data_IF_245502574436
#
_entry.id   IF_245502574436
#
_cell.length_a   1.000
_cell.length_b   1.000
_cell.length_c   1.000
_cell.angle_alpha   90.00
_cell.angle_beta   90.00
_cell.angle_gamma   90.00
#
_symmetry.space_group_name_H-M   'P 1'
#
loop_
_entity.id
_entity.type
_entity.pdbx_description
1 polymer ?
#
# COMPACT_ATOMS: atom_id res chain seq x y z
N UNK A 1 -14.64 -1.77 52.18
CA UNK A 1 -13.19 -1.83 53.06
C UNK A 1 -12.61 -1.76 52.06
N UNK A 2 -12.05 -0.33 51.93
CA UNK A 2 -10.92 0.22 52.59
C UNK A 2 -9.73 -0.63 52.73
N UNK A 3 -8.45 -0.29 51.83
CA UNK A 3 -6.79 -0.18 51.99
C UNK A 3 -6.23 -0.33 50.67
N UNK A 4 -5.60 0.95 50.26
CA UNK A 4 -4.80 2.10 50.21
C UNK A 4 -3.01 2.27 50.82
N UNK A 5 -1.99 1.74 50.69
CA UNK A 5 -0.65 2.22 50.38
C UNK A 5 0.07 2.42 49.47
N UNK A 6 0.47 3.61 48.71
CA UNK A 6 0.98 5.03 49.09
C UNK A 6 2.74 4.56 49.80
N UNK A 7 3.55 5.03 48.53
CA UNK A 7 4.48 5.53 48.83
C UNK A 7 5.80 4.91 48.77
N UNK A 8 7.44 5.40 48.10
CA UNK A 8 8.02 5.94 48.61
C UNK A 8 9.30 6.19 47.47
N UNK A 9 9.63 7.64 47.10
CA UNK A 9 10.54 8.74 46.73
C UNK A 9 11.80 7.82 47.51
N UNK A 10 12.72 7.74 46.31
CA UNK A 10 14.05 7.89 47.10
C UNK A 10 14.74 8.79 45.47
N UNK A 11 15.03 10.41 46.45
CA UNK A 11 16.28 10.87 45.19
C UNK A 11 17.75 10.97 45.94
N UNK A 12 18.75 10.69 44.89
CA UNK A 12 19.98 10.55 44.90
C UNK A 12 20.67 11.61 44.50
N UNK A 13 21.09 12.62 44.49
CA UNK A 13 21.75 13.78 44.37
C UNK A 13 23.04 13.56 44.53
N UNK A 14 24.03 13.31 43.41
CA UNK A 14 25.33 13.52 43.14
C UNK A 14 26.29 13.91 42.13
N UNK A 15 26.50 15.16 42.85
CA UNK A 15 27.29 16.41 42.04
C UNK A 15 28.62 16.04 42.32
N UNK A 16 29.34 15.94 41.24
CA UNK A 16 30.87 16.08 41.12
C UNK A 16 31.31 17.14 40.23
N UNK A 17 31.89 17.99 40.23
CA UNK A 17 32.54 19.11 39.66
C UNK A 17 34.78 18.25 39.12
N UNK A 18 34.83 18.74 38.25
CA UNK A 18 36.04 19.39 37.78
C UNK A 18 36.48 19.53 36.48
N UNK A 19 36.50 21.10 35.97
CA UNK A 19 37.41 21.45 35.48
C UNK A 19 38.49 20.68 34.83
N UNK A 20 38.56 21.41 33.41
CA UNK A 20 39.34 22.35 33.23
C UNK A 20 39.96 22.17 31.66
N UNK A 21 39.69 22.61 30.38
CA UNK A 21 40.87 23.29 29.71
C UNK A 21 40.46 23.89 28.30
N UNK A 22 40.22 25.30 27.89
CA UNK A 22 41.24 25.83 27.29
C UNK A 22 40.24 25.76 26.10
N UNK A 23 39.77 27.15 26.25
CA UNK A 23 39.32 27.85 24.98
C UNK A 23 40.81 28.35 24.17
N UNK A 24 40.52 27.95 22.26
CA UNK A 24 41.46 28.38 21.48
C UNK A 24 40.85 28.82 20.47
N UNK A 25 40.77 29.85 20.32
CA UNK A 25 40.36 30.85 19.46
C UNK A 25 40.98 30.54 17.60
N UNK A 26 40.05 30.24 16.67
CA UNK A 26 40.35 30.22 15.61
C UNK A 26 39.34 31.27 15.00
N UNK A 27 39.07 32.26 15.15
CA UNK A 27 38.75 33.04 14.20
C UNK A 27 39.75 33.57 13.36
N UNK A 28 39.59 33.72 12.39
CA UNK A 28 39.78 34.72 11.23
C UNK A 28 40.05 33.55 9.78
N UNK A 29 39.89 34.19 8.84
CA UNK A 29 39.92 34.20 7.54
C UNK A 29 39.14 33.07 6.47
N UNK A 30 37.86 33.24 6.41
CA UNK A 30 37.16 33.38 5.25
C UNK A 30 35.85 34.38 5.07
N UNK A 31 36.56 35.54 5.04
CA UNK A 31 35.51 36.49 3.76
C UNK A 31 36.29 36.77 2.19
N UNK A 32 35.71 37.31 1.42
CA UNK A 32 34.40 36.95 0.38
C UNK A 32 34.94 37.05 -1.05
N UNK A 33 34.94 35.86 -1.45
CA UNK A 33 34.73 35.72 -2.72
C UNK A 33 33.86 35.26 -3.47
N UNK A 34 32.56 35.26 -3.02
CA UNK A 34 31.52 35.31 -4.01
C UNK A 34 30.16 36.19 -4.03
N UNK A 35 30.76 37.16 -4.06
CA UNK A 35 29.59 38.47 -4.66
C UNK A 35 29.89 38.98 -6.00
N UNK A 36 29.52 38.27 -6.79
CA UNK A 36 29.19 39.11 -8.17
C UNK A 36 29.26 37.47 -8.92
N UNK A 37 28.06 36.81 -9.39
CA UNK A 37 27.41 36.43 -10.57
C UNK A 37 25.96 36.07 -9.62
N UNK A 38 24.77 36.91 -9.80
CA UNK A 38 23.96 36.13 -9.58
C UNK A 38 23.45 37.21 -10.73
N UNK A 39 23.12 37.63 -12.11
CA UNK A 39 22.29 38.05 -12.79
C UNK A 39 21.41 37.26 -12.88
N UNK A 40 20.36 37.83 -12.35
CA UNK A 40 18.72 37.84 -12.47
C UNK A 40 18.59 37.12 -13.59
N UNK A 41 18.43 35.83 -14.08
CA UNK A 41 17.86 35.17 -15.05
C UNK A 41 16.45 34.71 -14.17
N UNK A 42 15.61 36.25 -15.23
CA UNK A 42 14.18 35.68 -15.10
C UNK A 42 13.71 34.33 -15.99
N UNK A 43 13.87 33.32 -15.61
CA UNK A 43 13.12 32.37 -16.14
C UNK A 43 11.81 31.90 -15.76
N UNK A 44 10.85 32.88 -16.77
CA UNK A 44 9.79 32.22 -16.65
C UNK A 44 9.40 31.09 -16.07
N UNK A 45 8.33 30.71 -15.16
CA UNK A 45 8.46 29.32 -14.99
C UNK A 45 7.35 29.03 -16.04
N UNK A 46 7.54 28.35 -17.01
CA UNK A 46 6.48 27.65 -17.79
C UNK A 46 5.92 26.66 -16.41
N UNK A 47 4.48 27.03 -16.78
CA UNK A 47 3.89 26.17 -16.41
C UNK A 47 3.85 24.83 -17.24
N UNK A 48 4.21 23.81 -16.58
CA UNK A 48 4.42 22.09 -16.98
C UNK A 48 3.07 22.36 -17.19
N UNK A 49 2.43 21.82 -18.35
CA UNK A 49 0.93 21.94 -18.92
C UNK A 49 1.28 20.31 -18.10
N UNK A 50 0.78 19.76 -17.16
CA UNK A 50 -0.11 18.18 -16.72
C UNK A 50 -0.61 17.77 -17.96
N UNK A 51 0.48 17.36 -18.36
CA UNK A 51 -0.57 16.30 -19.53
C UNK A 51 -0.95 15.39 -18.74
N UNK A 52 -2.23 15.44 -19.00
CA UNK A 52 -3.53 14.83 -19.22
C UNK A 52 -2.81 13.08 -19.42
N UNK A 53 -2.09 12.78 -18.09
CA UNK A 53 -1.68 11.25 -18.41
C UNK A 53 -2.97 10.28 -17.93
N UNK A 54 -4.18 9.89 -19.08
CA UNK A 54 -5.15 9.48 -19.14
C UNK A 54 -4.54 7.27 -18.79
N UNK A 55 -5.11 7.56 -17.81
CA UNK A 55 -4.65 5.97 -17.15
C UNK A 55 -4.70 5.35 -18.33
N UNK A 56 -3.52 4.14 -18.03
CA UNK A 56 -3.31 3.38 -19.32
C UNK A 56 -4.39 1.52 -19.41
N UNK A 57 -5.22 2.28 -18.49
CA UNK A 57 -6.76 1.59 -18.69
C UNK A 57 -6.86 1.38 -20.32
N UNK A 58 -7.19 0.02 -20.78
CA UNK A 58 -7.35 0.22 -22.30
C UNK A 58 -9.28 0.54 -22.27
N UNK A 59 -9.59 0.95 -23.65
CA UNK A 59 -11.19 1.35 -23.76
C UNK A 59 -11.69 -0.03 -23.50
N UNK A 60 -12.86 -0.41 -22.12
CA UNK A 60 -13.67 -1.11 -22.11
C UNK A 60 -14.75 -1.65 -23.06
N UNK A 61 -14.70 -2.82 -23.21
CA UNK A 61 -15.83 -3.48 -24.15
C UNK A 61 -17.25 -3.39 -23.44
N UNK A 62 -17.92 -2.96 -23.45
CA UNK A 62 -19.56 -3.17 -22.99
C UNK A 62 -20.17 -3.95 -23.66
N UNK A 63 -19.78 -4.61 -24.94
CA UNK A 63 -20.56 -5.78 -25.34
C UNK A 63 -20.42 -6.86 -24.52
N UNK A 64 -18.91 -7.28 -24.15
CA UNK A 64 -18.77 -8.03 -22.82
C UNK A 64 -20.23 -8.28 -21.73
N UNK A 65 -20.51 -9.19 -21.29
CA UNK A 65 -21.37 -9.26 -20.34
C UNK A 65 -21.02 -9.45 -19.25
N UNK A 66 -20.79 -8.14 -17.95
CA UNK A 66 -20.77 -8.78 -16.61
C UNK A 66 -21.91 -8.04 -15.61
N UNK A 67 -21.80 -9.24 -14.73
CA UNK A 67 -22.83 -9.09 -14.05
C UNK A 67 -23.19 -8.15 -12.70
N UNK A 68 -24.14 -7.50 -12.71
CA UNK A 68 -24.28 -5.94 -11.97
C UNK A 68 -23.99 -6.56 -10.38
N UNK A 69 -23.50 -6.15 -9.80
CA UNK A 69 -23.12 -6.09 -8.24
C UNK A 69 -21.55 -7.77 -8.07
N UNK A 70 -21.38 -7.95 -8.87
CA UNK A 70 -20.10 -8.74 -9.26
C UNK A 70 -19.13 -8.18 -7.74
N UNK A 71 -18.73 -9.46 -7.41
CA UNK A 71 -17.47 -9.26 -6.38
C UNK A 71 -16.09 -9.86 -7.14
N UNK A 72 -15.34 -8.81 -6.81
CA UNK A 72 -14.16 -9.32 -7.36
C UNK A 72 -13.04 -9.19 -5.79
N UNK A 73 -13.13 -10.75 -5.20
CA UNK A 73 -11.53 -10.88 -4.33
C UNK A 73 -10.36 -11.13 -4.95
N UNK A 74 -9.53 -10.34 -4.07
CA UNK A 74 -8.07 -10.50 -4.68
C UNK A 74 -7.39 -10.77 -3.19
N UNK A 75 -6.39 -11.95 -3.85
CA UNK A 75 -5.67 -12.17 -2.43
C UNK A 75 -4.18 -12.20 -2.95
N UNK A 76 -3.23 -11.08 -2.48
CA UNK A 76 -2.04 -10.84 -2.70
C UNK A 76 -1.15 -11.49 -2.12
N UNK A 77 0.06 -12.16 -2.62
CA UNK A 77 1.36 -12.23 -1.52
C UNK A 77 1.85 -11.21 -0.65
N UNK A 78 1.47 -10.49 -0.74
CA UNK A 78 1.69 -9.30 0.64
C UNK A 78 0.71 -7.95 0.13
N UNK A 79 0.09 -7.10 1.29
CA UNK A 79 -0.14 -5.96 1.40
C UNK A 79 0.30 -4.49 1.25
N UNK A 80 1.62 -5.08 1.92
CA UNK A 80 2.51 -3.61 2.29
C UNK A 80 3.63 -3.25 1.31
N UNK A 81 4.41 -2.53 1.14
CA UNK A 81 5.24 -1.87 0.09
C UNK A 81 4.15 -1.13 -0.74
N UNK A 82 5.43 -0.18 -1.24
CA UNK A 82 5.26 0.44 -2.54
C UNK A 82 4.11 -0.11 -3.46
N UNK A 83 4.57 -1.01 -4.19
CA UNK A 83 4.93 -2.02 -5.01
C UNK A 83 3.14 -2.59 -4.97
N UNK A 84 2.70 -2.84 -3.70
CA UNK A 84 1.06 -3.98 -3.78
C UNK A 84 0.40 -2.33 -3.29
N UNK A 85 0.63 -1.21 -3.13
CA UNK A 85 -0.43 -0.18 -2.65
C UNK A 85 -0.63 0.10 -4.59
N UNK A 86 0.65 0.34 -5.44
CA UNK A 86 0.46 0.55 -6.61
C UNK A 86 -0.78 -0.45 -7.56
N UNK A 87 -0.03 -1.98 -7.13
CA UNK A 87 -0.99 -3.09 -7.94
C UNK A 87 -1.80 -2.62 -7.44
N UNK A 88 -3.12 -2.14 -6.01
CA UNK A 88 -4.48 -2.21 -5.51
C UNK A 88 -4.69 -1.06 -6.13
N UNK A 89 -3.96 -0.07 -5.98
CA UNK A 89 -4.55 1.07 -6.91
C UNK A 89 -4.93 0.88 -8.47
N UNK A 90 -3.90 0.57 -9.13
CA UNK A 90 -4.10 0.25 -10.27
C UNK A 90 -5.81 -0.54 -10.65
N UNK A 91 -5.73 -1.62 -9.61
CA UNK A 91 -7.21 -2.73 -9.43
C UNK A 91 -8.13 -1.90 -9.44
N UNK A 92 -7.82 -1.25 -8.79
CA UNK A 92 -9.39 0.01 -7.71
C UNK A 92 -9.79 1.13 -9.09
N UNK A 93 -8.77 1.42 -9.45
CA UNK A 93 -9.14 2.33 -10.70
C UNK A 93 -9.65 1.59 -11.94
N UNK A 94 -9.07 0.40 -12.12
CA UNK A 94 -9.82 -0.22 -13.57
C UNK A 94 -11.27 -0.54 -13.33
N UNK A 95 -11.49 -1.30 -11.41
CA UNK A 95 -13.02 -1.82 -11.08
C UNK A 95 -13.85 -0.63 -11.83
N UNK A 96 -13.72 1.28 -11.08
CA UNK A 96 -14.35 1.90 -11.12
C UNK A 96 -14.50 2.57 -12.34
N UNK A 97 -13.83 2.22 -13.44
CA UNK A 97 -13.76 2.62 -14.66
C UNK A 97 -14.98 1.75 -15.69
N UNK A 98 -14.64 0.30 -14.75
CA UNK A 98 -15.49 -0.50 -15.68
C UNK A 98 -17.13 -0.63 -14.83
N UNK A 99 -17.54 -0.11 -13.66
CA UNK A 99 -18.76 0.32 -13.05
C UNK A 99 -19.32 1.60 -14.13
N UNK A 100 -18.45 2.94 -13.88
CA UNK A 100 -18.35 3.97 -14.93
C UNK A 100 -19.30 3.49 -16.47
N UNK A 101 -18.23 2.63 -17.16
CA UNK A 101 -18.54 2.17 -18.45
C UNK A 101 -19.63 1.55 -18.53
N UNK A 102 -20.21 0.75 -17.72
CA UNK A 102 -21.33 -0.18 -17.57
C UNK A 102 -22.50 0.79 -16.99
N UNK A 103 -22.05 1.85 -16.46
CA UNK A 103 -23.14 2.80 -16.12
C UNK A 103 -24.06 2.24 -14.45
N UNK A 104 -23.22 1.36 -13.85
CA UNK A 104 -23.40 0.60 -12.59
C UNK A 104 -23.34 2.09 -11.57
N UNK A 105 -24.04 1.70 -10.75
CA UNK A 105 -24.11 2.62 -9.53
C UNK A 105 -24.87 2.11 -8.28
N UNK A 106 -24.67 2.62 -7.38
CA UNK A 106 -24.97 1.46 -5.86
C UNK A 106 -24.27 0.18 -5.45
N UNK A 107 -25.83 -0.16 -5.24
CA UNK A 107 -26.07 -2.22 -5.15
C UNK A 107 -25.48 -2.94 -6.80
N UNK A 108 -25.77 -2.20 -7.76
CA UNK A 108 -25.42 -2.57 -8.98
C UNK A 108 -24.09 -2.41 -9.04
N UNK A 109 -23.14 -1.39 -8.33
CA UNK A 109 -21.84 -1.34 -8.33
C UNK A 109 -20.69 -3.06 -8.54
N UNK A 110 -19.76 -3.12 -9.01
CA UNK A 110 -18.90 -4.60 -9.31
C UNK A 110 -18.06 -3.97 -8.07
N UNK A 111 -17.82 -4.64 -6.76
CA UNK A 111 -16.68 -4.70 -5.86
C UNK A 111 -15.53 -5.36 -6.18
N UNK A 112 -14.13 -4.66 -5.26
CA UNK A 112 -12.91 -5.46 -5.07
C UNK A 112 -12.91 -5.60 -3.29
N UNK A 113 -12.77 -6.62 -2.93
CA UNK A 113 -11.50 -6.76 -1.82
C UNK A 113 -10.30 -7.10 -2.16
N UNK A 114 -9.11 -6.71 -1.51
CA UNK A 114 -7.62 -6.99 -1.90
C UNK A 114 -7.31 -6.99 -0.56
N UNK A 115 -6.93 -8.42 -0.06
CA UNK A 115 -6.33 -9.19 1.34
C UNK A 115 -4.76 -9.81 1.03
N UNK A 116 -4.52 -9.93 2.14
CA UNK A 116 -3.08 -10.63 1.89
C UNK A 116 -2.42 -10.89 3.15
N UNK A 117 -1.08 -10.90 3.52
CA UNK A 117 -0.58 -11.23 4.94
C UNK A 117 0.42 -9.74 4.39
N UNK A 118 1.12 -9.53 5.42
CA UNK A 118 1.74 -8.31 5.64
C UNK A 118 3.24 -8.59 5.12
N UNK A 119 4.00 -9.75 4.88
CA UNK A 119 4.95 -10.28 4.54
C UNK A 119 4.49 -11.33 3.48
N UNK A 120 5.49 -11.01 2.28
CA UNK A 120 5.07 -12.00 1.58
C UNK A 120 5.85 -13.29 1.50
N UNK A 121 6.54 -14.14 2.34
CA UNK A 121 6.89 -15.16 3.14
C UNK A 121 6.01 -15.99 4.03
N UNK A 122 4.88 -14.95 4.43
CA UNK A 122 3.70 -15.49 5.66
C UNK A 122 2.73 -16.46 4.63
N UNK A 123 3.11 -17.53 3.99
CA UNK A 123 2.19 -18.46 3.62
C UNK A 123 0.84 -18.89 4.09
N UNK A 124 1.04 -19.21 5.56
CA UNK A 124 0.32 -19.72 6.06
C UNK A 124 -1.22 -18.65 6.71
N UNK A 125 -0.57 -17.35 6.83
CA UNK A 125 -1.53 -16.43 6.34
C UNK A 125 -2.27 -16.19 5.17
N UNK A 126 -1.79 -16.18 4.16
CA UNK A 126 -2.04 -16.41 2.89
C UNK A 126 -3.23 -17.62 2.89
N UNK A 127 -3.09 -18.75 3.22
CA UNK A 127 -3.68 -19.73 2.86
C UNK A 127 -5.32 -19.46 3.44
N UNK A 128 -4.83 -19.23 4.79
CA UNK A 128 -5.64 -18.98 5.69
C UNK A 128 -6.66 -17.45 5.19
N UNK A 129 -6.42 -16.62 4.29
CA UNK A 129 -6.87 -15.97 3.88
C UNK A 129 -7.57 -15.97 2.63
N UNK A 130 -7.21 -16.85 1.70
CA UNK A 130 -7.67 -18.01 0.71
C UNK A 130 -8.96 -18.59 0.93
N UNK A 131 -9.28 -18.86 2.04
CA UNK A 131 -10.12 -19.93 2.51
C UNK A 131 -11.21 -19.04 3.17
N UNK A 132 -10.98 -17.89 4.30
CA UNK A 132 -12.15 -17.06 4.56
C UNK A 132 -12.38 -16.37 2.99
N UNK A 133 -11.99 -15.89 2.16
CA UNK A 133 -12.62 -15.23 0.88
C UNK A 133 -13.34 -16.58 0.31
N UNK A 134 -12.94 -17.67 -0.21
CA UNK A 134 -13.76 -18.48 -1.01
C UNK A 134 -14.81 -18.63 0.00
N UNK A 135 -15.18 -19.02 1.30
CA UNK A 135 -16.14 -19.30 2.25
C UNK A 135 -17.23 -17.94 1.93
N UNK A 136 -16.84 -16.63 1.71
CA UNK A 136 -17.40 -15.45 1.18
C UNK A 136 -17.84 -15.61 -0.48
N UNK A 137 -18.00 -16.76 -1.25
CA UNK A 137 -18.13 -17.03 -2.32
C UNK A 137 -18.00 -15.96 -3.37
N UNK A 138 -17.59 -15.55 -4.10
CA UNK A 138 -16.86 -13.98 -5.06
C UNK A 138 -17.30 -14.72 -6.43
N UNK A 139 -17.41 -14.05 -7.07
CA UNK A 139 -17.83 -14.28 -8.56
C UNK A 139 -16.31 -14.15 -8.73
N UNK A 140 -15.34 -14.04 -8.53
CA UNK A 140 -14.11 -14.10 -8.78
C UNK A 140 -12.98 -14.17 -8.07
N UNK A 141 -11.73 -15.33 -8.07
CA UNK A 141 -10.69 -14.88 -7.31
C UNK A 141 -9.36 -14.28 -8.25
N UNK A 142 -8.90 -13.30 -7.39
CA UNK A 142 -7.46 -13.15 -8.46
C UNK A 142 -6.33 -13.09 -7.25
N UNK A 143 -5.44 -14.00 -7.59
CA UNK A 143 -4.21 -14.69 -6.67
C UNK A 143 -2.72 -14.38 -7.25
N UNK A 144 -2.07 -13.67 -6.07
CA UNK A 144 -0.71 -13.87 -6.41
C UNK A 144 0.21 -14.48 -5.47
N UNK A 145 0.25 -15.64 -5.41
CA UNK A 145 0.37 -16.72 -4.23
C UNK A 145 1.74 -16.85 -4.08
N UNK A 146 2.41 -16.54 -3.05
CA UNK A 146 3.35 -16.68 -2.43
C UNK A 146 4.56 -18.09 -2.72
N UNK A 147 3.24 -19.11 -2.55
CA UNK A 147 3.89 -20.10 -2.75
C UNK A 147 2.79 -21.10 -3.53
N UNK A 148 2.83 -21.66 -5.32
CA UNK A 148 1.97 -22.11 -5.36
C UNK A 148 1.79 -23.76 -5.14
N UNK A 149 2.15 -24.04 -4.75
CA UNK A 149 2.32 -25.97 -4.28
C UNK A 149 1.46 -25.85 -2.63
N UNK A 150 1.78 -24.97 -2.00
CA UNK A 150 1.00 -24.89 -0.61
C UNK A 150 -0.60 -24.21 -0.69
N UNK A 151 -1.01 -23.35 -1.87
CA UNK A 151 -2.11 -23.27 -2.32
C UNK A 151 -2.85 -24.02 -2.83
N UNK A 152 -2.30 -25.03 -3.42
CA UNK A 152 -2.75 -25.75 -4.48
C UNK A 152 -4.31 -26.18 -3.58
N UNK A 153 -4.67 -26.85 -2.64
CA UNK A 153 -5.90 -27.15 -1.59
C UNK A 153 -7.03 -26.11 -1.45
N UNK A 154 -6.52 -24.94 -1.49
CA UNK A 154 -7.45 -24.15 -1.81
C UNK A 154 -8.36 -23.44 -3.26
N UNK A 155 -6.96 -23.52 -4.17
CA UNK A 155 -6.87 -23.40 -5.58
C UNK A 155 -8.41 -24.58 -6.13
N UNK A 156 -8.08 -26.01 -5.51
CA UNK A 156 -8.96 -26.76 -5.64
C UNK A 156 -10.18 -26.56 -4.82
N UNK A 157 -10.66 -26.23 -4.16
CA UNK A 157 -11.81 -25.77 -3.27
C UNK A 157 -12.02 -24.62 -3.93
N UNK A 158 -11.88 -23.56 -4.18
CA UNK A 158 -12.62 -22.66 -5.31
C UNK A 158 -12.97 -22.64 -6.26
N UNK A 159 -12.33 -24.07 -7.43
CA UNK A 159 -12.92 -24.71 -8.72
C UNK A 159 -13.94 -25.50 -8.40
N UNK A 160 -13.98 -26.41 -6.74
CA UNK A 160 -15.35 -27.14 -6.62
C UNK A 160 -16.33 -25.87 -6.20
N UNK A 161 -16.22 -24.85 -5.94
CA UNK A 161 -17.21 -24.06 -5.50
C UNK A 161 -17.50 -22.87 -6.81
N UNK A 162 -17.12 -23.64 -7.68
CA UNK A 162 -17.35 -22.78 -9.14
C UNK A 162 -16.52 -21.16 -9.54
N UNK A 163 -15.87 -21.21 -8.55
CA UNK A 163 -14.87 -20.05 -8.56
C UNK A 163 -14.12 -19.38 -9.49
N UNK A 164 -14.14 -18.79 -10.51
CA UNK A 164 -13.33 -19.10 -11.77
C UNK A 164 -11.83 -18.20 -10.72
N UNK A 165 -10.74 -18.79 -10.60
CA UNK A 165 -9.18 -18.19 -10.64
C UNK A 165 -8.43 -17.58 -11.52
N UNK A 166 -7.87 -16.16 -11.49
CA UNK A 166 -7.14 -15.82 -12.00
C UNK A 166 -5.66 -15.48 -11.37
N UNK A 167 -4.87 -16.30 -11.59
CA UNK A 167 -3.34 -15.43 -11.34
C UNK A 167 -2.69 -14.66 -11.92
N UNK A 168 -2.43 -14.27 -10.88
CA UNK A 168 -1.38 -12.54 -11.59
C UNK A 168 0.29 -12.49 -10.53
N UNK A 169 1.34 -11.59 -11.04
CA UNK A 169 2.06 -11.28 -10.90
C UNK A 169 3.23 -12.33 -11.38
N UNK A 170 3.04 -13.10 -10.05
CA UNK A 170 4.18 -14.80 -10.27
C UNK A 170 2.92 -15.74 -9.85
N UNK A 171 3.46 -17.02 -10.66
CA UNK A 171 3.17 -18.14 -10.50
C UNK A 171 4.15 -18.72 -10.58
#
# INVERSE_FOLDING_TARGET
MKRAAAAAISLMTGLAMLTGCSRAEVEETIQPLVADAIEESDSEAEAVKEEDESPLIPEIDTDIKIHAGSRIAVVSKCVKGEYWKMVKKGMEDAVKEINKAYGYKKDDQITMTFEGPDNEEDVETQINTIDAVIAENPDVLCISASDMDSCEAQLEAAKENGIPVIAFDSM
#
